data_IF_280966343194
#
_entry.id   IF_280966343194
#
_cell.length_a   1.000
_cell.length_b   1.000
_cell.length_c   1.000
_cell.angle_alpha   90.00
_cell.angle_beta   90.00
_cell.angle_gamma   90.00
#
_symmetry.space_group_name_H-M   'P 1'
#
loop_
_entity.id
_entity.type
_entity.pdbx_description
1 polymer ?
#
# COMPACT_ATOMS: atom_id res chain seq x y z
N UNK A 1 27.58 5.72 51.88
CA UNK A 1 26.57 5.91 50.92
C UNK A 1 27.33 6.01 49.42
N UNK A 2 27.80 4.99 49.41
CA UNK A 2 28.78 5.33 47.77
C UNK A 2 27.89 3.89 47.25
N UNK A 3 26.97 4.72 45.69
CA UNK A 3 26.31 3.55 45.14
C UNK A 3 26.39 4.46 43.26
N UNK A 4 27.52 5.23 42.86
CA UNK A 4 27.63 5.84 42.16
C UNK A 4 28.60 5.26 41.09
N UNK A 5 27.89 4.13 40.05
CA UNK A 5 28.54 3.46 38.91
C UNK A 5 28.50 4.12 37.79
N UNK A 6 29.82 3.97 37.15
CA UNK A 6 30.17 4.94 35.64
C UNK A 6 29.19 5.61 35.17
N UNK A 7 27.61 4.80 34.82
CA UNK A 7 27.02 5.08 34.21
C UNK A 7 25.99 5.73 34.83
N UNK A 8 25.82 6.24 36.06
CA UNK A 8 24.77 7.26 37.00
C UNK A 8 24.16 5.85 37.51
N UNK A 9 22.68 7.08 38.87
CA UNK A 9 21.88 6.23 39.09
C UNK A 9 20.63 5.02 38.51
N UNK A 10 20.52 3.81 38.73
CA UNK A 10 20.03 3.02 38.11
C UNK A 10 18.17 3.61 38.01
N UNK A 11 18.28 4.25 38.62
CA UNK A 11 16.42 4.54 38.61
C UNK A 11 16.16 5.81 37.56
N UNK A 12 17.11 5.76 37.13
CA UNK A 12 16.65 6.69 35.87
C UNK A 12 16.67 6.23 34.69
N UNK A 13 17.04 4.75 34.59
CA UNK A 13 17.30 3.99 33.26
C UNK A 13 15.52 3.71 33.40
N UNK A 14 14.57 4.32 32.05
CA UNK A 14 13.32 3.20 31.60
C UNK A 14 14.00 2.35 30.74
N UNK A 15 13.79 0.98 31.11
CA UNK A 15 14.09 0.18 30.27
C UNK A 15 13.12 -1.03 29.63
N UNK A 16 11.47 -0.19 29.69
CA UNK A 16 10.42 -0.73 28.37
C UNK A 16 10.99 -0.53 27.45
N UNK A 17 11.53 -0.12 26.61
CA UNK A 17 12.21 -0.54 25.03
C UNK A 17 13.30 -1.51 24.90
N UNK A 18 14.13 -1.83 25.95
CA UNK A 18 15.07 -2.17 26.02
C UNK A 18 14.96 -3.88 26.38
N UNK A 19 14.25 -4.26 26.71
CA UNK A 19 13.48 -5.65 27.66
C UNK A 19 13.26 -6.89 26.28
N UNK A 20 13.85 -7.68 26.28
CA UNK A 20 13.13 -8.75 25.40
C UNK A 20 12.40 -9.78 26.30
N UNK A 21 10.80 -9.58 25.59
CA UNK A 21 10.05 -10.00 26.14
C UNK A 21 10.15 -11.79 25.72
N UNK A 22 9.53 -12.56 26.26
CA UNK A 22 9.41 -14.03 25.90
C UNK A 22 8.42 -14.33 24.87
N UNK A 23 8.56 -15.12 23.97
CA UNK A 23 7.68 -15.20 22.56
C UNK A 23 6.16 -15.53 23.16
N UNK A 24 6.32 -16.09 24.51
CA UNK A 24 4.53 -16.15 24.83
C UNK A 24 3.93 -14.92 25.12
N UNK A 25 4.27 -14.23 26.05
CA UNK A 25 3.83 -12.89 26.24
C UNK A 25 4.05 -12.05 24.71
N UNK A 26 4.76 -12.01 23.55
CA UNK A 26 4.42 -11.49 22.40
C UNK A 26 2.77 -12.19 21.90
N UNK A 27 2.84 -13.13 21.58
CA UNK A 27 1.74 -13.87 21.19
C UNK A 27 0.20 -13.61 22.21
N UNK A 28 0.37 -13.45 23.55
CA UNK A 28 -0.70 -13.14 23.98
C UNK A 28 -1.23 -11.62 23.97
N UNK A 29 -0.12 -10.65 23.87
CA UNK A 29 -0.35 -9.21 23.27
C UNK A 29 -1.09 -9.18 21.96
N UNK A 30 -0.24 -10.28 20.80
CA UNK A 30 -0.93 -10.23 19.67
C UNK A 30 -2.65 -11.16 19.61
N UNK A 31 -3.04 -11.86 20.56
CA UNK A 31 -4.09 -11.96 20.84
C UNK A 31 -4.83 -11.31 21.53
N UNK A 32 -4.91 -10.56 22.38
CA UNK A 32 -5.72 -9.07 22.98
C UNK A 32 -5.97 -7.91 21.97
N UNK A 33 -5.14 -7.47 20.63
CA UNK A 33 -4.62 -7.23 19.80
C UNK A 33 -5.76 -7.34 18.54
N UNK A 34 -6.68 -8.73 18.63
CA UNK A 34 -6.78 -9.74 17.72
C UNK A 34 -8.35 -8.58 17.10
N UNK A 35 -8.77 -8.28 18.06
CA UNK A 35 -10.19 -7.55 17.71
C UNK A 35 -10.47 -6.86 16.40
N UNK A 36 -9.51 -6.43 15.56
CA UNK A 36 -9.25 -5.58 14.33
C UNK A 36 -8.66 -6.70 13.61
N UNK A 37 -8.27 -7.58 13.71
CA UNK A 37 -7.86 -8.95 12.59
C UNK A 37 -8.95 -10.07 12.05
N UNK A 38 -8.73 -9.84 10.49
CA UNK A 38 -9.97 -10.88 9.92
C UNK A 38 -9.61 -12.35 10.31
N UNK A 39 -10.66 -13.07 9.88
CA UNK A 39 -10.61 -14.72 9.85
C UNK A 39 -9.55 -15.08 9.53
N UNK A 40 -8.63 -16.12 10.01
CA UNK A 40 -7.60 -16.81 9.67
C UNK A 40 -7.90 -17.83 8.25
N UNK A 41 -7.70 -17.37 6.92
CA UNK A 41 -7.93 -17.78 5.94
C UNK A 41 -9.01 -17.23 5.12
N UNK A 42 -9.46 -16.10 5.36
CA UNK A 42 -10.72 -15.10 4.38
C UNK A 42 -10.29 -14.70 3.60
N UNK A 43 -8.83 -14.97 2.80
CA UNK A 43 -7.96 -14.27 1.34
C UNK A 43 -8.12 -15.74 0.51
N UNK A 44 -8.25 -16.73 0.69
CA UNK A 44 -8.47 -18.31 0.21
C UNK A 44 -9.14 -18.54 -0.75
N UNK A 45 -9.40 -18.22 -1.67
CA UNK A 45 -10.23 -18.99 -3.03
C UNK A 45 -11.02 -19.65 -3.05
N UNK A 46 -10.42 -20.72 -2.35
CA UNK A 46 -10.53 -22.12 -2.09
C UNK A 46 -10.59 -22.82 -0.61
N UNK A 47 -11.20 -21.98 -0.04
CA UNK A 47 -11.34 -22.31 1.53
C UNK A 47 -12.03 -23.70 1.58
N UNK A 48 -11.80 -24.64 2.64
CA UNK A 48 -12.99 -25.74 2.45
C UNK A 48 -13.86 -25.10 3.36
N UNK A 49 -13.81 -24.17 4.30
CA UNK A 49 -14.66 -23.64 4.85
C UNK A 49 -15.48 -22.25 4.61
N UNK A 50 -15.26 -22.01 3.82
CA UNK A 50 -15.97 -21.22 2.29
C UNK A 50 -17.79 -21.71 1.79
N UNK A 51 -18.41 -21.72 2.69
CA UNK A 51 -20.29 -21.97 2.40
C UNK A 51 -20.48 -21.50 1.06
N UNK A 52 -20.29 -20.59 0.31
CA UNK A 52 -20.02 -19.93 -1.09
C UNK A 52 -20.62 -21.18 -1.75
N UNK A 53 -21.77 -21.28 -2.76
CA UNK A 53 -22.31 -22.73 -3.65
C UNK A 53 -21.19 -22.34 -5.15
N UNK A 54 -20.27 -23.51 -5.47
CA UNK A 54 -19.92 -23.87 -6.54
C UNK A 54 -19.95 -22.96 -7.56
N UNK A 55 -20.98 -22.48 -7.70
CA UNK A 55 -21.39 -21.55 -9.23
C UNK A 55 -21.03 -19.88 -8.39
N UNK A 56 -20.77 -19.75 -7.23
CA UNK A 56 -20.34 -18.33 -6.48
C UNK A 56 -18.73 -18.38 -6.76
N UNK A 57 -18.63 -19.51 -6.09
CA UNK A 57 -16.97 -19.56 -6.10
C UNK A 57 -16.50 -19.42 -7.58
N UNK A 58 -17.02 -20.06 -8.78
CA UNK A 58 -16.81 -20.07 -10.22
C UNK A 58 -17.01 -18.68 -10.44
N UNK A 59 -17.84 -18.07 -10.48
CA UNK A 59 -18.30 -16.51 -11.13
C UNK A 59 -17.18 -15.98 -10.41
N UNK A 60 -16.99 -15.82 -8.99
CA UNK A 60 -15.89 -14.85 -8.35
C UNK A 60 -14.46 -15.38 -9.30
N UNK A 61 -13.64 -16.35 -9.46
CA UNK A 61 -12.63 -16.54 -9.82
C UNK A 61 -12.76 -15.93 -11.32
N UNK A 62 -13.76 -16.27 -12.34
CA UNK A 62 -13.55 -15.39 -13.34
C UNK A 62 -13.44 -14.05 -13.39
N UNK A 63 -14.20 -13.29 -12.39
CA UNK A 63 -13.80 -12.02 -12.32
C UNK A 63 -12.95 -11.65 -11.64
N UNK A 64 -12.09 -12.64 -11.11
CA UNK A 64 -10.50 -12.42 -10.47
C UNK A 64 -9.76 -12.32 -11.65
N UNK A 65 -9.93 -13.06 -12.50
CA UNK A 65 -9.12 -13.32 -14.06
C UNK A 65 -9.09 -11.76 -14.40
N UNK A 66 -10.79 -11.45 -14.45
CA UNK A 66 -10.76 -9.98 -15.18
C UNK A 66 -9.81 -8.97 -14.54
N UNK A 67 -9.90 -9.00 -13.49
CA UNK A 67 -9.62 -7.50 -12.26
C UNK A 67 -8.26 -7.43 -12.42
N UNK A 68 -7.15 -7.66 -13.19
CA UNK A 68 -6.70 -7.07 -14.18
C UNK A 68 -6.36 -6.31 -14.99
N UNK A 69 -7.37 -6.84 -15.92
CA UNK A 69 -7.19 -6.68 -17.42
C UNK A 69 -7.98 -4.74 -17.15
N UNK A 70 -8.67 -4.72 -16.25
CA UNK A 70 -9.88 -3.62 -16.56
C UNK A 70 -8.81 -2.51 -15.41
N UNK A 71 -7.60 -1.92 -16.10
CA UNK A 71 -7.55 -0.25 -15.65
C UNK A 71 -8.17 0.27 -15.44
N UNK A 72 -8.83 1.15 -13.85
CA UNK A 72 -9.36 1.97 -13.04
C UNK A 72 -9.45 3.25 -14.62
N UNK A 73 -10.33 4.09 -15.30
CA UNK A 73 -10.67 5.24 -15.76
C UNK A 73 -9.26 5.96 -14.97
N UNK A 74 -9.12 6.45 -14.11
CA UNK A 74 -8.01 7.28 -13.21
C UNK A 74 -6.97 6.71 -13.69
N UNK A 75 -6.17 5.50 -13.91
CA UNK A 75 -5.02 4.82 -13.80
C UNK A 75 -4.69 5.46 -15.81
N UNK A 76 -6.02 4.96 -16.29
CA UNK A 76 -6.21 5.07 -18.17
C UNK A 76 -5.51 6.87 -18.65
N UNK A 77 -6.62 7.17 -17.45
CA UNK A 77 -6.11 8.87 -17.79
C UNK A 77 -5.22 9.75 -17.11
N UNK A 78 -4.52 9.00 -16.24
CA UNK A 78 -3.21 9.43 -15.90
C UNK A 78 -1.61 8.72 -16.51
N UNK A 79 -2.22 7.92 -17.40
CA UNK A 79 -1.17 6.78 -18.18
C UNK A 79 -1.67 8.33 -19.62
N UNK A 80 -2.37 8.71 -19.40
CA UNK A 80 -2.68 10.08 -21.05
C UNK A 80 -1.39 11.58 -20.99
N UNK A 81 -1.93 11.82 -19.85
CA UNK A 81 -1.46 12.76 -18.97
C UNK A 81 -1.46 12.84 -17.72
N UNK A 82 -0.55 13.20 -16.74
CA UNK A 82 -0.04 13.08 -15.59
C UNK A 82 -1.32 14.18 -14.92
N UNK A 83 -1.24 15.24 -15.15
CA UNK A 83 -2.00 16.05 -14.54
C UNK A 83 -3.63 16.17 -14.81
N UNK A 84 -4.15 15.12 -15.38
CA UNK A 84 -5.38 14.98 -15.51
C UNK A 84 -6.06 14.53 -14.34
N UNK A 85 -5.38 13.37 -13.22
CA UNK A 85 -6.22 13.17 -12.20
C UNK A 85 -6.82 13.85 -11.73
N UNK A 86 -5.44 14.96 -11.21
CA UNK A 86 -5.67 16.13 -9.79
C UNK A 86 -6.48 16.81 -10.60
N UNK A 87 -6.84 17.43 -11.96
CA UNK A 87 -7.55 18.20 -12.75
C UNK A 87 -9.24 17.83 -12.45
N UNK A 88 -9.33 16.24 -12.54
CA UNK A 88 -10.73 15.73 -11.97
C UNK A 88 -10.99 15.93 -11.02
N UNK A 89 -10.04 15.54 -9.83
CA UNK A 89 -10.12 16.28 -8.27
C UNK A 89 -10.34 17.45 -8.28
N UNK A 90 -10.35 18.39 -9.17
CA UNK A 90 -10.51 19.83 -8.47
C UNK A 90 -9.25 20.53 -7.73
N UNK A 91 -7.95 19.71 -7.91
CA UNK A 91 -7.16 20.12 -6.87
C UNK A 91 -6.10 20.54 -8.18
N UNK A 92 -5.05 21.24 -7.38
CA UNK A 92 -3.60 21.68 -8.57
C UNK A 92 -2.54 20.48 -9.00
N UNK A 93 -2.34 19.87 -10.02
CA UNK A 93 -1.22 19.11 -10.25
C UNK A 93 -0.22 19.69 -9.60
N UNK A 94 0.55 18.28 -9.24
CA UNK A 94 1.89 18.42 -8.14
C UNK A 94 2.76 18.94 -9.63
N UNK A 95 4.13 19.66 -8.65
CA UNK A 95 4.85 19.69 -9.63
C UNK A 95 5.99 19.09 -10.46
N UNK A 96 6.23 17.43 -10.39
CA UNK A 96 6.42 16.64 -11.20
C UNK A 96 5.31 16.22 -12.37
N UNK A 97 3.97 16.10 -11.93
CA UNK A 97 3.10 15.99 -12.90
C UNK A 97 3.14 17.33 -14.05
N UNK A 98 3.50 18.58 -13.39
CA UNK A 98 3.65 19.46 -14.52
C UNK A 98 4.81 19.58 -15.47
N UNK A 99 6.19 19.15 -14.88
CA UNK A 99 6.93 18.91 -15.81
C UNK A 99 7.25 17.97 -16.49
N UNK A 100 5.99 16.26 -16.17
CA UNK A 100 6.28 15.14 -16.97
C UNK A 100 5.51 15.89 -17.94
N UNK A 101 4.22 16.09 -18.10
CA UNK A 101 3.36 16.67 -19.42
C UNK A 101 3.97 17.73 -20.13
N UNK A 102 5.05 18.81 -19.72
CA UNK A 102 5.72 19.53 -20.32
C UNK A 102 6.72 18.70 -21.19
N UNK A 103 7.52 17.73 -20.98
CA UNK A 103 8.61 16.61 -21.63
C UNK A 103 7.80 16.20 -22.63
N UNK A 104 6.81 15.16 -22.04
CA UNK A 104 5.89 14.73 -23.06
C UNK A 104 5.69 15.59 -24.16
N UNK A 105 5.14 17.24 -24.30
CA UNK A 105 4.88 17.93 -25.27
C UNK A 105 5.79 18.42 -25.89
N UNK A 106 7.04 18.71 -25.50
CA UNK A 106 8.56 18.84 -25.95
C UNK A 106 9.22 17.41 -26.76
N UNK A 107 8.74 16.46 -26.79
CA UNK A 107 8.84 15.26 -27.26
C UNK A 107 8.40 15.35 -28.24
N UNK A 108 6.73 15.31 -27.91
CA UNK A 108 6.17 14.95 -29.12
C UNK A 108 6.16 16.17 -30.58
N UNK A 109 6.76 17.64 -30.11
CA UNK A 109 6.96 18.68 -31.11
C UNK A 109 8.24 18.29 -32.10
N UNK A 110 9.13 17.40 -31.24
CA UNK A 110 10.37 16.91 -31.26
C UNK A 110 10.53 16.17 -32.42
N UNK A 111 9.77 14.98 -31.96
CA UNK A 111 9.27 14.12 -33.53
C UNK A 111 8.53 14.23 -34.27
N UNK A 112 7.31 15.10 -34.54
CA UNK A 112 6.95 16.12 -35.67
C UNK A 112 8.13 16.90 -36.12
N UNK A 113 9.02 17.58 -35.89
CA UNK A 113 10.11 18.13 -36.63
C UNK A 113 10.90 16.62 -37.35
N UNK A 114 11.45 15.74 -36.35
CA UNK A 114 12.35 14.98 -37.04
C UNK A 114 11.40 13.85 -38.26
N UNK A 115 10.30 13.60 -38.10
CA UNK A 115 9.50 13.19 -38.73
C UNK A 115 9.14 13.65 -40.47
N UNK A 116 8.96 15.40 -40.02
CA UNK A 116 9.19 16.55 -41.37
C UNK A 116 10.48 16.23 -41.60
N UNK A 117 11.41 15.69 -41.65
CA UNK A 117 12.99 15.72 -42.10
C UNK A 117 12.86 14.80 -43.00
#
# INVERSE_FOLDING_TARGET
>A
MSGTSNVGNSQVYQADDQRTVPNSEIEQQKKENRFHEGKENSHKANDSKDERSIANKLAREEKRQKEGEDEPEEVKQSKRDPTLPAKMHGNEPSKGAKIDAQIQAEEEEELRRKGKA
#
